data_IF_238351695291
#
_entry.id   IF_238351695291
#
_cell.length_a   1.000
_cell.length_b   1.000
_cell.length_c   1.000
_cell.angle_alpha   90.00
_cell.angle_beta   90.00
_cell.angle_gamma   90.00
#
_symmetry.space_group_name_H-M   'P 1'
#
loop_
_entity.id
_entity.type
_entity.pdbx_description
1 polymer ?
#
# COMPACT_ATOMS: atom_id res chain seq x y z
N UNK A 1 -5.82 -40.23 11.96
CA UNK A 1 -5.05 -39.29 12.14
C UNK A 1 -4.36 -38.44 11.54
N UNK A 2 -5.34 -37.14 11.74
CA UNK A 2 -4.97 -36.02 10.96
C UNK A 2 -3.39 -35.15 11.63
N UNK A 3 -2.33 -34.90 11.05
CA UNK A 3 -0.88 -34.33 11.19
C UNK A 3 -1.30 -33.18 11.74
N UNK A 4 -0.13 -32.51 11.90
CA UNK A 4 -0.19 -31.21 12.81
C UNK A 4 -0.29 -30.18 11.47
N UNK A 5 -1.32 -29.21 11.52
CA UNK A 5 -1.83 -28.14 10.67
C UNK A 5 -0.76 -27.73 10.40
N UNK A 6 -0.36 -27.85 8.80
CA UNK A 6 0.80 -27.40 8.58
C UNK A 6 1.03 -25.67 8.78
N UNK A 7 2.10 -25.37 9.18
CA UNK A 7 2.26 -24.33 9.32
C UNK A 7 1.86 -22.81 7.87
N UNK A 8 1.76 -23.81 6.80
CA UNK A 8 1.19 -23.62 5.58
C UNK A 8 -0.26 -23.19 5.42
N UNK A 9 -0.95 -23.67 6.41
CA UNK A 9 -2.21 -23.73 5.85
C UNK A 9 -3.24 -22.36 6.88
N UNK A 10 -2.41 -21.23 6.71
CA UNK A 10 -2.93 -20.15 7.30
C UNK A 10 -4.00 -19.40 6.17
N UNK A 11 -5.61 -19.19 6.44
CA UNK A 11 -5.92 -18.82 5.10
C UNK A 11 -6.24 -17.30 4.71
N UNK A 12 -5.63 -17.03 5.43
CA UNK A 12 -5.36 -15.33 5.33
C UNK A 12 -4.17 -14.80 4.32
N UNK A 13 -3.11 -15.97 4.77
CA UNK A 13 -2.27 -16.09 3.71
C UNK A 13 -1.91 -15.35 2.76
N UNK A 14 -1.22 -14.34 1.50
CA UNK A 14 -1.61 -14.35 0.80
C UNK A 14 -0.68 -15.26 -0.37
N UNK A 15 -1.17 -15.79 -1.21
CA UNK A 15 -0.39 -16.36 -2.62
C UNK A 15 0.83 -16.01 -2.62
N UNK A 16 2.18 -17.22 -2.88
CA UNK A 16 3.65 -16.17 -3.22
C UNK A 16 3.65 -15.41 -4.14
N UNK A 17 2.32 -15.59 -5.27
CA UNK A 17 2.50 -15.25 -6.36
C UNK A 17 1.96 -13.51 -6.00
N UNK A 18 0.85 -13.82 -5.44
CA UNK A 18 0.23 -12.17 -4.99
C UNK A 18 0.85 -11.54 -4.32
N UNK A 19 1.65 -12.19 -3.09
CA UNK A 19 2.58 -11.59 -2.50
C UNK A 19 4.06 -10.69 -3.00
N UNK A 20 4.17 -11.20 -4.23
CA UNK A 20 5.24 -11.19 -5.07
C UNK A 20 5.01 -9.88 -5.98
N UNK A 21 3.69 -9.88 -6.57
CA UNK A 21 3.05 -8.82 -6.98
C UNK A 21 2.89 -7.71 -6.27
N UNK A 22 2.49 -7.74 -4.96
CA UNK A 22 2.07 -6.09 -4.06
C UNK A 22 2.96 -5.68 -3.71
N UNK A 23 4.30 -6.58 -3.44
CA UNK A 23 5.56 -6.37 -3.04
C UNK A 23 6.44 -5.16 -4.46
N UNK A 24 6.33 -6.07 -5.52
CA UNK A 24 7.26 -5.20 -6.68
C UNK A 24 6.50 -3.94 -7.06
N UNK A 25 4.98 -4.37 -7.47
CA UNK A 25 4.30 -3.33 -7.86
C UNK A 25 4.00 -1.61 -6.82
N UNK A 26 3.63 -2.25 -5.70
CA UNK A 26 4.28 -0.83 -4.32
C UNK A 26 5.16 -0.25 -4.66
N UNK A 27 6.76 -1.29 -4.26
CA UNK A 27 8.16 -0.96 -4.45
C UNK A 27 8.44 0.31 -5.62
N UNK A 28 7.87 -0.47 -7.01
CA UNK A 28 8.22 0.49 -8.28
C UNK A 28 7.27 1.61 -8.28
N UNK A 29 6.19 1.54 -7.05
CA UNK A 29 5.54 3.17 -7.22
C UNK A 29 5.74 3.63 -6.38
N UNK A 30 6.30 3.44 -5.22
CA UNK A 30 6.85 4.16 -4.02
C UNK A 30 8.19 4.68 -4.43
N UNK A 31 9.54 3.82 -5.09
CA UNK A 31 10.59 4.37 -5.84
C UNK A 31 10.17 6.04 -6.62
N UNK A 32 9.38 5.46 -8.12
CA UNK A 32 8.91 6.04 -8.77
C UNK A 32 8.37 7.69 -8.17
N UNK A 33 7.67 7.27 -7.46
CA UNK A 33 6.66 8.69 -6.46
C UNK A 33 8.25 9.55 -5.48
N UNK A 34 8.77 8.91 -5.08
CA UNK A 34 10.27 9.67 -4.25
C UNK A 34 11.04 9.98 -5.64
N UNK A 35 11.10 9.71 -7.00
CA UNK A 35 11.75 10.34 -7.96
C UNK A 35 11.11 11.72 -8.31
N UNK A 36 9.76 11.28 -8.01
CA UNK A 36 8.88 12.91 -8.81
C UNK A 36 9.42 14.07 -7.70
N UNK A 37 8.78 13.17 -6.94
CA UNK A 37 8.90 14.58 -5.43
C UNK A 37 10.57 15.19 -5.33
N UNK A 38 11.32 14.29 -5.62
CA UNK A 38 12.74 14.74 -5.71
C UNK A 38 12.89 15.67 -6.86
N UNK A 39 12.65 15.22 -7.64
CA UNK A 39 12.90 16.14 -9.26
C UNK A 39 11.61 16.80 -9.33
N UNK A 40 11.03 17.28 -8.64
CA UNK A 40 9.63 18.79 -8.55
C UNK A 40 10.29 19.43 -7.41
N UNK A 41 11.34 19.16 -6.46
CA UNK A 41 11.93 20.04 -5.53
C UNK A 41 13.33 20.78 -6.48
N UNK A 42 14.20 19.54 -6.87
CA UNK A 42 15.38 19.98 -8.46
C UNK A 42 14.82 21.00 -9.00
N UNK A 43 13.69 20.73 -10.02
CA UNK A 43 13.50 21.51 -10.67
C UNK A 43 12.86 22.65 -10.35
N UNK A 44 12.65 22.90 -8.85
CA UNK A 44 11.59 24.38 -8.45
C UNK A 44 12.78 24.91 -8.25
N UNK A 45 14.43 24.45 -8.14
CA UNK A 45 15.62 25.42 -7.07
C UNK A 45 16.55 25.41 -8.50
N UNK A 46 16.79 24.69 -9.70
CA UNK A 46 16.88 25.15 -10.61
C UNK A 46 16.41 25.28 -11.95
N UNK A 47 15.68 25.39 -12.31
CA UNK A 47 14.64 25.85 -13.23
C UNK A 47 14.90 24.82 -14.46
N UNK A 48 15.46 24.06 -14.31
CA UNK A 48 15.93 22.78 -15.19
C UNK A 48 15.42 21.36 -14.83
N UNK A 49 14.75 20.98 -15.91
CA UNK A 49 14.04 19.76 -15.40
C UNK A 49 14.76 18.25 -15.65
N UNK A 50 14.76 17.95 -14.28
CA UNK A 50 15.58 16.53 -14.70
C UNK A 50 15.36 15.28 -15.75
N UNK A 51 16.30 14.57 -15.85
CA UNK A 51 15.94 13.90 -17.23
C UNK A 51 15.01 12.71 -16.45
N UNK A 52 15.02 12.27 -15.55
CA UNK A 52 14.33 11.10 -14.64
C UNK A 52 13.01 11.61 -14.40
N UNK A 53 12.73 12.76 -14.63
CA UNK A 53 11.11 13.14 -14.03
C UNK A 53 10.29 12.94 -14.98
N UNK A 54 10.58 12.93 -15.83
CA UNK A 54 8.87 12.45 -16.79
C UNK A 54 8.90 11.14 -16.79
N UNK A 55 9.97 10.49 -16.84
CA UNK A 55 9.63 8.97 -16.81
C UNK A 55 9.92 8.17 -15.71
N UNK A 56 9.77 8.94 -14.40
CA UNK A 56 9.28 8.93 -12.85
C UNK A 56 7.71 9.16 -12.91
N UNK A 57 7.22 10.21 -13.47
CA UNK A 57 5.76 10.76 -13.34
C UNK A 57 4.71 10.11 -14.53
N UNK A 58 5.44 9.47 -15.73
CA UNK A 58 4.63 8.61 -16.08
C UNK A 58 4.61 7.03 -15.70
N UNK A 59 5.92 6.07 -14.96
CA UNK A 59 5.39 5.24 -14.36
C UNK A 59 4.78 4.98 -12.89
N UNK A 60 5.11 5.98 -12.10
CA UNK A 60 4.39 6.32 -11.43
C UNK A 60 2.79 6.26 -11.37
N UNK A 61 2.45 7.42 -12.11
CA UNK A 61 0.95 7.20 -12.59
C UNK A 61 0.36 5.94 -13.47
N UNK A 62 1.06 5.54 -14.50
CA UNK A 62 0.55 4.22 -14.84
C UNK A 62 0.51 2.68 -13.76
N UNK A 63 1.28 2.82 -13.14
CA UNK A 63 1.06 1.89 -11.53
C UNK A 63 -0.19 2.15 -10.98
N UNK A 64 -0.70 3.42 -10.97
CA UNK A 64 -1.99 3.66 -9.85
C UNK A 64 -2.56 2.89 -10.23
N UNK A 65 -3.73 2.89 -11.69
CA UNK A 65 -4.39 2.09 -11.87
C UNK A 65 -4.39 0.34 -11.89
N UNK A 66 -3.35 -0.04 -11.74
CA UNK A 66 -2.63 -1.29 -11.38
C UNK A 66 -3.01 -1.42 -10.40
N UNK A 67 -2.72 -0.66 -8.99
CA UNK A 67 -2.56 -0.68 -7.99
C UNK A 67 -3.80 -1.00 -7.05
N UNK A 68 -4.84 0.40 -7.78
CA UNK A 68 -6.31 -0.17 -7.51
C UNK A 68 -7.15 -1.31 -8.16
N UNK A 69 -6.64 -1.62 -9.13
CA UNK A 69 -7.26 -3.52 -9.64
C UNK A 69 -6.22 -4.26 -8.05
N UNK A 70 -5.31 -4.12 -8.25
CA UNK A 70 -4.88 -5.20 -7.03
C UNK A 70 -5.50 -4.28 -5.16
N UNK A 71 -5.79 -3.93 -5.53
CA UNK A 71 -6.92 -3.33 -4.07
C UNK A 71 -7.93 -4.42 -3.98
N UNK A 72 -8.80 -3.93 -5.44
CA UNK A 72 -9.80 -4.18 -5.21
C UNK A 72 -10.02 -5.71 -5.03
N UNK A 73 -9.06 -6.73 -5.63
CA UNK A 73 -8.70 -8.23 -5.54
C UNK A 73 -8.65 -8.60 -4.07
N UNK A 74 -7.25 -7.64 -3.12
CA UNK A 74 -7.23 -7.87 -2.19
C UNK A 74 -8.39 -7.47 -0.93
N UNK A 75 -9.37 -6.67 -1.58
CA UNK A 75 -10.77 -6.50 -0.76
C UNK A 75 -11.72 -7.77 -1.11
N UNK A 76 -11.69 -8.27 -1.80
CA UNK A 76 -12.29 -9.65 -1.90
C UNK A 76 -11.80 -11.08 -1.51
N UNK A 77 -10.18 -11.07 -1.31
CA UNK A 77 -9.89 -12.40 -0.76
C UNK A 77 -8.99 -12.34 0.64
N UNK A 78 -8.37 -11.44 0.82
CA UNK A 78 -7.02 -11.23 1.93
C UNK A 78 -7.72 -10.50 3.05
N UNK A 79 -8.41 -9.20 3.05
CA UNK A 79 -8.88 -8.01 3.57
C UNK A 79 -10.57 -8.91 4.24
N UNK A 80 -11.22 -9.61 3.40
CA UNK A 80 -12.69 -9.98 3.81
C UNK A 80 -12.15 -10.92 4.55
N UNK A 81 -11.46 -12.21 3.94
CA UNK A 81 -10.89 -13.23 5.34
C UNK A 81 -10.36 -12.66 6.09
N UNK A 82 -9.77 -11.79 6.51
CA UNK A 82 -9.00 -11.19 7.54
C UNK A 82 -10.28 -10.82 9.14
N UNK A 83 -11.34 -10.14 7.84
CA UNK A 83 -12.70 -9.48 8.83
C UNK A 83 -13.28 -10.58 9.82
N UNK A 84 -13.54 -11.80 8.62
CA UNK A 84 -14.23 -13.18 8.98
C UNK A 84 -13.50 -13.72 10.35
N UNK A 85 -12.09 -13.83 9.77
CA UNK A 85 -11.56 -14.35 10.97
C UNK A 85 -11.03 -13.34 12.60
N UNK A 86 -11.78 -12.04 12.43
CA UNK A 86 -11.47 -10.96 13.28
C UNK A 86 -10.04 -10.63 13.51
N UNK A 87 -9.15 -11.27 12.46
CA UNK A 87 -7.50 -11.41 12.36
C UNK A 87 -6.81 -10.09 12.32
N UNK A 88 -6.02 -9.51 12.71
CA UNK A 88 -5.58 -7.89 12.01
C UNK A 88 -6.40 -6.96 12.48
N UNK A 89 -7.56 -7.02 13.20
CA UNK A 89 -8.47 -6.26 12.51
C UNK A 89 -8.11 -4.16 12.66
N UNK A 90 -7.03 -4.04 13.43
CA UNK A 90 -7.10 -2.39 13.88
C UNK A 90 -5.79 -2.15 12.39
N UNK A 91 -4.66 -2.74 12.12
CA UNK A 91 -3.53 -2.77 11.42
C UNK A 91 -4.62 -3.35 10.27
N UNK A 92 -5.43 -4.12 10.30
CA UNK A 92 -5.62 -4.53 8.37
C UNK A 92 -6.95 -3.08 8.66
N UNK A 93 -7.85 -2.49 8.94
CA UNK A 93 -8.73 -1.34 8.77
C UNK A 93 -7.51 0.42 8.73
N UNK A 94 -6.87 0.20 9.42
CA UNK A 94 -5.76 1.55 8.93
C UNK A 94 -5.08 1.57 7.89
N UNK A 95 -4.64 -0.03 7.72
CA UNK A 95 -4.27 -0.33 5.87
C UNK A 95 -5.29 0.47 4.87
N UNK A 96 -6.10 -0.54 5.36
CA UNK A 96 -7.75 0.07 4.28
C UNK A 96 -7.92 1.50 3.75
N UNK A 97 -7.93 2.20 4.96
CA UNK A 97 -7.99 3.73 5.47
C UNK A 97 -6.62 4.34 4.50
N UNK A 98 -5.79 4.09 5.10
CA UNK A 98 -4.67 4.71 4.07
C UNK A 98 -4.36 4.28 2.81
N UNK A 99 -4.72 3.33 2.05
CA UNK A 99 -4.79 2.90 0.82
C UNK A 99 -6.11 4.06 0.24
N UNK A 100 -6.67 3.50 0.82
CA UNK A 100 -8.11 4.83 0.35
C UNK A 100 -7.93 6.50 0.59
N UNK A 101 -7.26 7.02 1.49
CA UNK A 101 -6.61 8.36 1.17
C UNK A 101 -5.35 8.20 0.36
N UNK A 102 -4.87 7.34 -0.30
CA UNK A 102 -3.81 7.45 -1.16
C UNK A 102 -4.26 7.51 -2.57
N UNK A 103 -5.31 7.10 -2.85
CA UNK A 103 -6.38 6.81 -4.06
C UNK A 103 -6.66 8.10 -4.29
N UNK A 104 -7.95 8.30 -2.76
CA UNK A 104 -8.20 9.70 -3.31
C UNK A 104 -7.58 10.79 -3.28
N UNK A 105 -6.60 11.29 -2.36
CA UNK A 105 -5.61 12.33 -2.73
C UNK A 105 -4.78 12.18 -4.15
N UNK A 106 -4.26 11.00 -4.59
CA UNK A 106 -3.81 10.76 -6.03
C UNK A 106 -5.00 11.44 -6.85
N UNK A 107 -6.51 10.53 -6.76
CA UNK A 107 -7.26 11.75 -7.75
C UNK A 107 -7.10 12.64 -7.94
N UNK A 108 -6.98 13.29 -6.32
CA UNK A 108 -7.08 14.95 -6.10
C UNK A 108 -6.54 15.85 -6.74
N UNK A 109 -4.94 15.22 -7.11
CA UNK A 109 -3.84 15.76 -7.78
C UNK A 109 -4.50 16.12 -9.64
N UNK A 110 -5.53 15.24 -10.03
CA UNK A 110 -6.08 15.67 -11.14
C UNK A 110 -7.58 16.14 -11.39
N UNK A 111 -8.31 16.39 -9.72
CA UNK A 111 -9.46 16.65 -10.17
C UNK A 111 -9.96 17.67 -9.15
N UNK A 112 -9.30 18.17 -8.50
CA UNK A 112 -9.37 18.83 -7.21
C UNK A 112 -9.76 20.82 -7.31
N UNK A 113 -10.21 20.93 -8.66
CA UNK A 113 -10.85 22.11 -9.40
C UNK A 113 -9.84 23.20 -9.33
N UNK A 114 -9.35 23.28 -8.01
CA UNK A 114 -8.83 25.01 -7.55
C UNK A 114 -6.99 24.63 -7.36
N UNK A 115 -6.09 25.55 -7.19
CA UNK A 115 -4.71 25.54 -6.43
C UNK A 115 -4.63 25.00 -5.03
N UNK A 116 -5.47 25.68 -4.46
CA UNK A 116 -5.41 25.37 -2.81
C UNK A 116 -5.65 24.07 -2.65
N UNK A 117 -6.64 23.40 -3.46
CA UNK A 117 -7.23 21.69 -2.98
C UNK A 117 -6.01 21.00 -3.85
N UNK A 118 -5.51 21.71 -4.79
CA UNK A 118 -4.67 20.63 -5.60
C UNK A 118 -3.14 20.34 -4.52
N UNK A 119 -2.85 21.64 -3.64
CA UNK A 119 -1.66 21.56 -2.97
C UNK A 119 -1.66 20.71 -2.04
N UNK A 120 -3.37 20.78 -1.32
CA UNK A 120 -3.24 20.18 0.04
C UNK A 120 -3.71 18.59 -0.34
N UNK A 121 -4.05 18.24 -1.48
CA UNK A 121 -3.76 16.60 -1.46
C UNK A 121 -2.24 16.33 -2.42
N UNK A 122 -1.69 17.32 -3.13
CA UNK A 122 -0.26 17.05 -2.82
C UNK A 122 -0.02 16.44 -2.18
N UNK A 123 0.38 17.39 -0.71
CA UNK A 123 0.95 17.44 0.50
C UNK A 123 0.47 15.84 1.76
N UNK A 124 -0.95 15.71 1.24
CA UNK A 124 -1.59 14.85 2.01
C UNK A 124 -1.08 13.67 1.32
N UNK A 125 -1.03 13.21 0.08
CA UNK A 125 -0.46 12.40 -0.93
C UNK A 125 1.11 11.95 -0.65
N UNK A 126 2.20 12.98 -0.59
CA UNK A 126 3.37 12.31 0.11
C UNK A 126 3.65 12.17 1.40
N UNK A 127 2.66 12.43 2.09
CA UNK A 127 2.54 11.80 3.97
C UNK A 127 2.34 11.11 3.92
N UNK A 128 0.79 10.80 3.29
CA UNK A 128 0.63 9.21 2.80
C UNK A 128 1.30 8.18 2.21
N UNK A 129 2.29 8.66 1.29
CA UNK A 129 2.74 7.60 0.76
C UNK A 129 4.07 7.23 1.91
N UNK A 130 4.62 8.29 2.51
CA UNK A 130 5.71 7.87 3.15
C UNK A 130 5.61 7.14 4.50
N UNK A 131 3.87 7.27 5.28
CA UNK A 131 3.53 6.39 5.98
C UNK A 131 2.88 4.87 5.30
N UNK A 132 2.89 4.82 4.11
CA UNK A 132 2.76 3.54 3.60
C UNK A 132 3.49 2.35 3.98
N UNK A 133 5.00 2.31 4.05
CA UNK A 133 5.86 1.10 3.56
C UNK A 133 5.77 1.05 5.16
N UNK A 134 5.79 1.71 6.58
CA UNK A 134 5.55 2.09 8.02
C UNK A 134 4.58 1.08 8.62
N UNK A 135 3.63 1.62 7.64
CA UNK A 135 2.06 0.85 8.05
C UNK A 135 2.01 -0.44 7.42
N UNK A 136 2.79 -0.80 6.32
CA UNK A 136 2.92 -2.27 5.58
C UNK A 136 3.70 -3.11 6.66
N UNK A 137 4.75 -2.30 7.64
CA UNK A 137 5.91 -3.33 8.17
C UNK A 137 5.39 -3.43 9.56
N UNK A 138 4.31 -2.61 9.75
CA UNK A 138 3.38 -2.76 11.44
C UNK A 138 2.25 -3.60 10.55
N UNK A 139 1.55 -3.85 10.09
CA UNK A 139 0.77 -5.10 9.55
C UNK A 139 1.14 -6.31 9.59
N UNK A 140 2.59 -6.46 8.88
CA UNK A 140 3.34 -7.81 8.68
C UNK A 140 3.69 -8.01 10.19
N UNK A 141 4.32 -7.59 11.00
CA UNK A 141 4.35 -7.45 12.12
C UNK A 141 3.36 -8.26 12.82
N UNK A 142 2.12 -7.39 12.91
CA UNK A 142 1.17 -7.68 13.79
C UNK A 142 0.82 -9.15 13.25
N UNK A 143 0.72 -8.84 12.24
CA UNK A 143 0.27 -10.72 11.17
C UNK A 143 1.21 -11.64 11.82
N UNK A 144 2.21 -11.60 12.22
CA UNK A 144 3.57 -12.50 12.55
C UNK A 144 2.83 -12.73 14.13
N UNK A 145 2.77 -11.86 15.09
CA UNK A 145 2.34 -11.87 16.19
C UNK A 145 0.83 -13.06 16.39
N UNK A 146 0.11 -12.57 15.44
CA UNK A 146 -1.43 -12.99 15.73
C UNK A 146 -0.92 -14.69 15.10
N UNK A 147 -0.87 -14.69 14.51
CA UNK A 147 -0.26 -16.30 14.00
C UNK A 147 0.77 -17.34 15.06
N UNK A 148 1.69 -16.19 15.62
CA UNK A 148 2.42 -17.43 17.15
C UNK A 148 0.99 -17.44 18.22
N UNK A 149 0.26 -16.46 18.21
CA UNK A 149 -0.85 -16.33 19.23
C UNK A 149 -1.81 -17.73 19.07
N UNK A 150 -1.91 -17.81 17.94
CA UNK A 150 -2.80 -18.89 17.61
C UNK A 150 -2.27 -20.18 17.63
N UNK A 151 -0.96 -20.00 16.68
CA UNK A 151 -0.39 -21.68 17.44
C UNK A 151 0.08 -21.97 18.67
N UNK A 152 0.03 -21.06 19.90
CA UNK A 152 0.78 -21.55 21.10
C UNK A 152 -0.94 -21.45 21.66
N UNK A 153 -2.21 -20.87 21.35
CA UNK A 153 -3.70 -21.49 22.11
C UNK A 153 -4.33 -21.66 20.74
N UNK A 154 -4.31 -22.98 20.73
CA UNK A 154 -5.20 -23.79 19.60
C UNK A 154 -6.72 -23.63 19.85
N UNK A 155 -7.23 -23.57 21.16
CA UNK A 155 -8.45 -23.70 21.54
C UNK A 155 -9.00 -22.30 22.23
N UNK A 156 -8.60 -21.42 21.35
CA UNK A 156 -9.50 -20.05 21.45
C UNK A 156 -10.03 -19.59 20.57
#
# INVERSE_FOLDING_TARGET
MEGPLEAATRPSRLPALTHITVVVLLSLSFISGLGVWRGEILQARSLETPAWLHGSLILHGCLNPLLCVLFGYLCCGHIRMGWQLKANRITGVSMEILFAALILSGAGLYYAGSVEWRNTFVWAHRVLGLLLPLGLGAHWAAGLGWAKKIQNNPCT
#
